data_IF_474511874988
#
_entry.id   IF_474511874988
#
_cell.length_a   1.000
_cell.length_b   1.000
_cell.length_c   1.000
_cell.angle_alpha   90.00
_cell.angle_beta   90.00
_cell.angle_gamma   90.00
#
_symmetry.space_group_name_H-M   'P 1'
#
loop_
_entity.id
_entity.type
_entity.pdbx_description
1 polymer ?
#
# COMPACT_ATOMS: atom_id res chain seq x y z
N UNK A 1 3.84 -29.82 23.88
CA UNK A 1 4.63 -29.85 23.67
C UNK A 1 5.95 -29.48 23.41
N UNK A 2 7.27 -29.55 23.42
CA UNK A 2 8.53 -29.06 23.43
C UNK A 2 8.72 -28.23 22.04
N UNK A 3 9.10 -27.53 22.16
CA UNK A 3 9.47 -26.35 21.07
C UNK A 3 10.53 -26.50 20.62
N UNK A 4 11.09 -26.46 19.54
CA UNK A 4 12.51 -26.18 18.83
C UNK A 4 12.40 -24.93 18.40
N UNK A 5 13.80 -24.49 18.75
CA UNK A 5 14.77 -22.85 18.42
C UNK A 5 15.16 -23.86 17.01
N UNK A 6 14.74 -23.11 16.25
CA UNK A 6 15.49 -22.73 14.91
C UNK A 6 16.75 -21.97 15.02
N UNK A 7 17.91 -23.20 14.29
CA UNK A 7 19.46 -22.09 14.14
C UNK A 7 19.25 -21.34 12.52
N UNK A 8 18.42 -19.92 13.06
CA UNK A 8 18.30 -18.76 12.12
C UNK A 8 19.29 -17.72 12.51
N UNK A 9 19.87 -16.99 11.81
CA UNK A 9 20.52 -16.20 11.50
C UNK A 9 19.78 -14.83 11.75
N UNK A 10 18.89 -14.37 13.22
CA UNK A 10 18.34 -13.45 12.90
C UNK A 10 18.29 -12.76 14.79
N UNK A 11 17.91 -11.72 14.68
CA UNK A 11 18.37 -10.57 16.09
C UNK A 11 17.84 -11.31 17.09
N UNK A 12 16.35 -12.04 16.54
CA UNK A 12 15.15 -12.70 17.97
C UNK A 12 14.91 -14.21 17.67
N UNK A 13 15.72 -15.15 18.71
CA UNK A 13 15.45 -16.06 18.12
C UNK A 13 13.40 -16.62 18.27
N UNK A 14 13.64 -17.53 17.07
CA UNK A 14 12.29 -18.34 16.91
C UNK A 14 12.50 -19.61 17.20
N UNK A 15 10.85 -19.60 17.64
CA UNK A 15 10.99 -21.15 18.67
C UNK A 15 9.85 -21.79 17.38
N UNK A 16 9.87 -22.98 17.45
CA UNK A 16 9.00 -23.93 16.73
C UNK A 16 8.23 -25.06 17.65
N UNK A 17 6.50 -24.43 16.80
CA UNK A 17 5.85 -26.28 17.20
C UNK A 17 5.06 -26.56 16.16
N UNK A 18 5.99 -26.09 14.77
CA UNK A 18 5.38 -26.65 13.57
C UNK A 18 5.33 -28.31 13.47
N UNK A 19 4.72 -28.63 12.77
CA UNK A 19 4.28 -30.16 12.73
C UNK A 19 5.02 -30.51 11.47
N UNK A 20 5.80 -29.59 10.69
CA UNK A 20 6.31 -30.08 9.23
C UNK A 20 8.19 -29.24 9.73
N UNK A 21 8.95 -29.72 8.89
CA UNK A 21 10.18 -28.57 8.53
C UNK A 21 9.94 -27.85 7.58
N UNK A 22 10.30 -26.44 8.28
CA UNK A 22 10.34 -25.29 7.41
C UNK A 22 10.69 -25.45 5.97
N UNK A 23 10.29 -25.46 4.69
CA UNK A 23 10.94 -24.75 3.51
C UNK A 23 11.55 -23.33 3.35
N UNK A 24 12.47 -23.56 2.58
CA UNK A 24 13.33 -22.42 2.54
C UNK A 24 12.90 -20.99 2.33
N UNK A 25 11.27 -20.90 2.22
CA UNK A 25 10.71 -19.63 2.00
C UNK A 25 10.21 -19.64 3.40
N UNK A 26 9.64 -19.65 3.81
CA UNK A 26 8.93 -20.06 5.33
C UNK A 26 10.23 -19.81 6.19
N UNK A 27 11.30 -21.09 6.31
CA UNK A 27 12.58 -20.01 7.04
C UNK A 27 13.23 -18.45 6.87
N UNK A 28 13.73 -18.41 5.38
CA UNK A 28 13.86 -17.03 5.29
C UNK A 28 12.64 -15.81 5.66
N UNK A 29 11.27 -15.87 5.69
CA UNK A 29 10.27 -15.68 6.22
C UNK A 29 10.40 -15.27 7.52
N UNK A 30 10.45 -16.04 8.60
CA UNK A 30 10.91 -16.34 9.99
C UNK A 30 12.02 -15.43 10.18
N UNK A 31 13.18 -15.67 9.33
CA UNK A 31 14.89 -14.99 9.75
C UNK A 31 14.27 -13.36 9.61
N UNK A 32 13.57 -12.95 8.80
CA UNK A 32 12.95 -11.98 8.61
C UNK A 32 11.93 -10.81 9.69
N UNK A 33 11.07 -11.94 10.16
CA UNK A 33 10.05 -11.44 11.04
C UNK A 33 11.08 -11.19 12.52
N UNK A 34 12.23 -11.90 12.83
CA UNK A 34 12.63 -12.25 13.79
C UNK A 34 13.50 -10.94 14.02
N UNK A 35 13.82 -10.19 13.14
CA UNK A 35 14.97 -9.64 12.44
C UNK A 35 14.73 -7.77 13.27
N UNK A 36 13.43 -7.94 12.63
CA UNK A 36 12.06 -6.43 13.18
C UNK A 36 12.73 -6.18 14.30
N UNK A 37 13.33 -4.60 14.43
CA UNK A 37 13.87 -4.23 15.19
C UNK A 37 12.89 -3.67 17.24
N UNK A 38 11.20 -4.14 16.28
CA UNK A 38 10.75 -4.02 17.23
C UNK A 38 10.39 -5.62 17.73
N UNK A 39 10.28 -6.27 17.89
CA UNK A 39 10.08 -7.66 17.68
C UNK A 39 10.28 -7.81 19.55
N UNK A 40 9.64 -8.28 20.42
CA UNK A 40 9.95 -8.98 21.59
C UNK A 40 10.25 -9.85 22.05
N UNK A 41 11.66 -10.17 22.40
CA UNK A 41 11.99 -11.52 22.97
C UNK A 41 12.32 -12.43 21.88
N UNK A 42 11.09 -12.92 21.37
CA UNK A 42 11.46 -14.34 20.03
C UNK A 42 9.75 -14.09 19.06
N UNK A 43 10.02 -15.02 18.28
CA UNK A 43 8.82 -14.83 16.95
C UNK A 43 9.03 -16.68 17.42
N UNK A 44 7.23 -16.94 17.54
CA UNK A 44 6.30 -18.45 18.04
C UNK A 44 6.16 -19.00 16.55
N UNK A 45 6.33 -19.99 16.09
CA UNK A 45 5.60 -20.67 15.29
C UNK A 45 4.65 -21.64 15.54
N UNK A 46 3.58 -21.86 15.58
CA UNK A 46 2.01 -22.55 15.98
C UNK A 46 2.41 -24.23 14.77
N UNK A 47 1.80 -24.89 15.28
CA UNK A 47 1.86 -26.30 14.21
C UNK A 47 1.29 -26.21 13.19
N UNK A 48 0.66 -25.30 12.79
CA UNK A 48 -0.59 -25.08 11.32
C UNK A 48 0.19 -23.89 11.26
N UNK A 49 1.89 -23.63 11.36
CA UNK A 49 2.57 -22.65 10.46
C UNK A 49 2.68 -22.71 8.62
N UNK A 50 2.52 -21.73 8.38
CA UNK A 50 2.56 -21.57 6.36
C UNK A 50 2.92 -20.37 6.09
N UNK A 51 3.83 -20.51 4.93
CA UNK A 51 3.93 -19.25 4.18
C UNK A 51 2.93 -18.42 3.99
N UNK A 52 2.77 -17.12 4.28
CA UNK A 52 2.28 -15.94 4.44
C UNK A 52 2.39 -15.08 3.78
N UNK A 53 2.32 -13.43 3.61
CA UNK A 53 3.01 -12.42 2.76
C UNK A 53 3.38 -11.81 4.01
N UNK A 54 4.62 -11.85 4.10
CA UNK A 54 5.24 -10.41 4.46
C UNK A 54 5.81 -11.33 6.31
N UNK A 55 4.30 -12.03 6.71
CA UNK A 55 5.16 -12.64 8.11
C UNK A 55 4.02 -14.24 7.64
N UNK A 56 4.36 -15.39 8.50
CA UNK A 56 4.23 -16.50 8.18
C UNK A 56 2.16 -16.78 9.19
N UNK A 57 2.06 -17.38 8.37
CA UNK A 57 0.22 -17.57 8.97
C UNK A 57 0.72 -18.75 10.32
N UNK A 58 0.17 -18.18 11.22
CA UNK A 58 0.51 -19.46 12.50
C UNK A 58 1.99 -18.92 13.35
N UNK A 59 1.92 -17.31 13.29
CA UNK A 59 2.98 -16.80 13.84
C UNK A 59 2.39 -16.24 14.96
N UNK A 60 3.49 -16.02 16.21
CA UNK A 60 3.15 -14.68 17.00
C UNK A 60 4.17 -14.51 17.56
N UNK A 61 3.93 -13.46 17.22
CA UNK A 61 4.97 -11.58 17.02
C UNK A 61 4.67 -10.74 17.87
N UNK A 62 5.07 -10.83 19.06
CA UNK A 62 5.56 -10.08 20.54
C UNK A 62 5.65 -8.69 19.76
N UNK A 63 5.07 -7.68 20.03
CA UNK A 63 6.03 -6.14 19.61
C UNK A 63 6.20 -5.32 20.73
N UNK A 64 7.20 -4.30 20.48
CA UNK A 64 7.45 -3.35 21.66
C UNK A 64 7.21 -1.96 21.14
N UNK A 65 6.16 -1.38 21.33
CA UNK A 65 5.74 0.28 21.28
C UNK A 65 5.35 0.03 19.52
N UNK A 66 5.33 -1.05 19.13
CA UNK A 66 5.08 -0.98 17.67
C UNK A 66 3.48 -1.62 17.46
N UNK A 67 2.74 -1.54 16.36
CA UNK A 67 1.78 -2.77 16.12
C UNK A 67 1.79 -2.61 14.61
N UNK A 68 1.58 -4.23 14.06
CA UNK A 68 1.51 -4.35 13.00
C UNK A 68 0.39 -4.84 12.66
N UNK A 69 -0.49 -3.92 12.13
CA UNK A 69 -1.64 -3.84 11.02
C UNK A 69 -2.01 -4.94 10.70
N UNK A 70 -1.02 -5.47 9.87
CA UNK A 70 -0.76 -6.83 8.69
C UNK A 70 -0.23 -7.65 9.18
N UNK A 71 -0.18 -8.23 10.07
CA UNK A 71 0.96 -9.62 10.68
C UNK A 71 1.05 -10.35 10.09
N UNK A 72 -0.27 -10.64 9.27
CA UNK A 72 -0.40 -11.68 8.27
C UNK A 72 -0.99 -11.58 6.93
N UNK A 73 -0.03 -11.79 6.15
CA UNK A 73 -0.62 -11.81 4.64
C UNK A 73 -1.21 -10.71 4.00
N UNK A 74 -0.74 -9.53 3.75
CA UNK A 74 -1.87 -8.21 3.10
C UNK A 74 -1.39 -8.69 1.32
N UNK A 75 -2.17 -8.63 0.89
CA UNK A 75 -2.49 -9.11 -0.45
C UNK A 75 -1.63 -7.72 -1.20
N UNK A 76 -0.78 -8.27 -1.85
CA UNK A 76 0.55 -7.26 -2.34
C UNK A 76 0.13 -6.84 -3.34
N UNK A 77 -0.56 -6.21 -3.60
CA UNK A 77 -0.71 -5.66 -5.19
C UNK A 77 0.86 -4.92 -5.81
N UNK A 78 1.27 -5.88 -7.12
CA UNK A 78 1.72 -5.42 -7.91
C UNK A 78 2.39 -4.86 -9.00
N UNK A 79 3.28 -4.03 -9.64
CA UNK A 79 2.76 -3.53 -10.78
C UNK A 79 4.19 -3.92 -11.96
N UNK A 80 4.46 -4.38 -12.98
CA UNK A 80 5.29 -4.79 -13.98
C UNK A 80 6.12 -3.32 -13.98
N UNK A 81 7.52 -3.82 -14.20
CA UNK A 81 8.62 -2.56 -14.36
C UNK A 81 8.45 -1.54 -15.09
N UNK A 82 7.78 -1.57 -16.05
CA UNK A 82 7.63 -0.58 -17.17
C UNK A 82 6.71 0.47 -17.01
N UNK A 83 5.89 -0.27 -15.41
CA UNK A 83 4.89 0.97 -15.09
C UNK A 83 5.24 2.28 -14.56
N UNK A 84 4.93 3.46 -15.18
CA UNK A 84 5.08 4.60 -15.48
C UNK A 84 4.18 5.61 -14.15
N UNK A 85 5.18 6.26 -13.13
CA UNK A 85 4.94 6.83 -12.13
C UNK A 85 5.26 8.43 -12.12
N UNK A 86 3.98 9.03 -12.07
CA UNK A 86 4.33 10.69 -12.19
C UNK A 86 5.17 11.25 -11.16
N UNK A 87 6.28 11.75 -11.15
CA UNK A 87 7.04 12.50 -9.93
C UNK A 87 6.83 13.87 -9.88
N UNK A 88 6.52 14.54 -8.76
CA UNK A 88 6.65 16.04 -8.68
C UNK A 88 7.49 16.92 -9.44
N UNK A 89 8.36 15.95 -9.95
CA UNK A 89 9.27 16.85 -10.85
C UNK A 89 8.64 17.46 -12.15
N UNK A 90 7.84 16.36 -12.16
CA UNK A 90 7.00 16.71 -13.19
C UNK A 90 7.06 15.73 -14.82
N UNK A 91 8.28 15.05 -14.27
CA UNK A 91 8.47 13.96 -15.28
C UNK A 91 8.10 12.21 -14.82
N UNK A 92 7.95 11.67 -15.54
CA UNK A 92 7.60 10.30 -15.46
C UNK A 92 8.60 9.16 -15.48
N UNK A 93 8.65 8.26 -14.81
CA UNK A 93 10.15 7.21 -14.51
C UNK A 93 9.21 5.95 -14.48
N UNK A 94 10.06 5.06 -15.10
CA UNK A 94 9.59 3.63 -14.96
C UNK A 94 9.57 3.07 -13.81
N UNK A 95 8.75 2.57 -12.88
CA UNK A 95 8.50 1.61 -11.39
C UNK A 95 10.37 0.77 -10.96
N UNK A 96 10.67 0.31 -11.89
CA UNK A 96 11.96 -0.55 -12.11
C UNK A 96 13.06 0.08 -11.72
N UNK A 97 13.58 1.53 -12.90
CA UNK A 97 14.26 2.61 -12.26
C UNK A 97 14.12 2.97 -11.22
N UNK A 98 13.16 3.30 -10.73
CA UNK A 98 13.11 3.92 -9.26
C UNK A 98 13.10 3.13 -8.23
N UNK A 99 13.21 1.43 -8.17
CA UNK A 99 12.95 0.50 -7.20
C UNK A 99 14.86 0.25 -7.43
N UNK A 100 15.81 0.63 -8.54
CA UNK A 100 17.42 0.34 -8.35
C UNK A 100 17.55 1.72 -7.87
N UNK A 101 17.09 2.94 -7.99
CA UNK A 101 17.68 4.24 -7.10
C UNK A 101 17.26 4.09 -5.84
N UNK A 102 18.29 3.52 -4.97
CA UNK A 102 17.87 3.75 -3.52
C UNK A 102 17.77 4.70 -2.93
N UNK A 103 16.52 5.42 -2.99
CA UNK A 103 16.23 6.69 -2.51
C UNK A 103 14.91 6.84 -2.18
N UNK A 104 14.64 7.93 -1.30
CA UNK A 104 13.01 8.26 -1.34
C UNK A 104 12.85 9.58 -2.50
N UNK A 105 11.86 9.02 -2.96
CA UNK A 105 11.27 10.00 -3.99
C UNK A 105 10.01 10.10 -3.82
N UNK A 106 9.16 11.23 -4.30
CA UNK A 106 7.94 12.27 -4.19
C UNK A 106 6.80 11.76 -5.03
N UNK A 107 5.93 11.11 -4.81
CA UNK A 107 5.15 11.60 -5.66
C UNK A 107 3.39 11.59 -5.37
N UNK A 108 2.09 11.67 -6.31
CA UNK A 108 1.37 12.07 -6.11
C UNK A 108 0.52 10.48 -5.32
N UNK A 109 -0.38 11.72 -3.97
CA UNK A 109 -1.37 10.63 -3.54
C UNK A 109 -2.48 11.52 -3.10
N UNK A 110 -3.46 10.59 -2.65
CA UNK A 110 -5.08 11.13 -2.99
C UNK A 110 -5.63 10.47 -1.34
N UNK A 111 -6.22 11.77 -0.82
CA UNK A 111 -6.52 11.33 1.00
C UNK A 111 -8.17 11.01 0.60
N UNK A 112 -8.68 10.88 1.40
CA UNK A 112 -10.05 10.25 1.76
C UNK A 112 -11.20 11.11 1.25
N UNK A 113 -10.67 12.91 1.15
CA UNK A 113 -11.34 13.71 0.82
C UNK A 113 -11.26 14.18 -0.60
N UNK A 114 -10.86 13.29 -1.46
CA UNK A 114 -10.24 13.25 -3.48
C UNK A 114 -9.75 14.32 -2.84
N UNK A 115 -8.51 15.20 -2.04
CA UNK A 115 -7.23 16.02 -2.33
C UNK A 115 -5.70 15.27 -2.58
N UNK A 116 -5.58 16.03 -3.83
CA UNK A 116 -4.20 15.09 -4.02
C UNK A 116 -3.02 16.05 -3.05
N UNK A 117 -2.45 15.51 -3.11
CA UNK A 117 -1.46 15.97 -2.19
C UNK A 117 0.13 15.53 -2.42
N UNK A 118 1.28 15.63 -1.95
CA UNK A 118 2.68 15.31 -2.30
C UNK A 118 2.95 14.13 -1.30
N UNK A 119 3.26 13.35 -1.29
CA UNK A 119 4.02 11.98 -0.22
C UNK A 119 5.46 11.26 -0.57
N UNK A 120 5.88 11.33 0.43
CA UNK A 120 7.44 10.68 0.27
C UNK A 120 7.17 8.93 0.08
N UNK A 121 7.89 8.06 -0.82
CA UNK A 121 7.80 6.95 -1.21
C UNK A 121 9.00 5.96 -1.51
N UNK A 122 8.81 5.03 -1.44
CA UNK A 122 9.90 4.39 -1.86
C UNK A 122 9.52 3.00 -2.72
N UNK A 123 10.32 2.77 -3.76
CA UNK A 123 10.06 2.15 -4.82
C UNK A 123 10.81 0.73 -4.76
N UNK A 124 9.99 -0.62 -4.41
CA UNK A 124 10.35 -1.46 -4.41
C UNK A 124 10.69 -3.08 -4.92
N UNK A 125 11.31 -4.21 -6.18
CA UNK A 125 10.85 -4.78 -6.25
C UNK A 125 10.32 -6.13 -5.31
N UNK A 126 9.53 -6.52 -5.67
CA UNK A 126 8.51 -7.21 -4.47
C UNK A 126 8.50 -8.51 -5.06
N UNK A 127 8.04 -9.02 -5.81
CA UNK A 127 8.08 -10.37 -6.14
C UNK A 127 9.09 -10.44 -7.78
N UNK A 128 8.96 -12.00 -8.06
CA UNK A 128 9.70 -12.15 -9.08
C UNK A 128 8.47 -13.16 -9.86
N UNK A 129 8.29 -13.21 -11.01
CA UNK A 129 7.94 -14.75 -11.62
C UNK A 129 6.56 -14.30 -11.37
N UNK A 130 5.85 -13.17 -11.64
CA UNK A 130 4.01 -13.62 -10.46
C UNK A 130 3.21 -13.29 -12.01
N UNK A 131 1.85 -13.74 -11.58
CA UNK A 131 0.88 -13.62 -12.49
C UNK A 131 -0.16 -12.67 -12.64
N UNK A 132 -0.15 -11.60 -13.74
CA UNK A 132 -0.54 -10.75 -14.05
C UNK A 132 -1.87 -10.61 -14.92
N UNK A 133 -2.19 -9.51 -15.10
CA UNK A 133 -3.53 -9.34 -15.38
C UNK A 133 -2.93 -7.39 -16.15
N UNK A 134 -3.57 -7.73 -17.30
CA UNK A 134 -3.97 -6.01 -18.29
C UNK A 134 -5.45 -5.40 -17.96
N UNK A 135 -5.18 -4.30 -17.18
CA UNK A 135 -6.78 -3.36 -17.13
C UNK A 135 -6.40 -2.79 -18.06
N UNK A 136 -7.39 -2.51 -19.13
CA UNK A 136 -7.66 -1.57 -20.22
C UNK A 136 -8.60 -0.85 -19.64
N UNK A 137 -7.68 0.78 -19.85
CA UNK A 137 -8.96 2.09 -19.53
C UNK A 137 -9.39 2.80 -20.86
N UNK A 138 -10.35 3.74 -20.34
CA UNK A 138 -11.04 4.59 -21.71
C UNK A 138 -10.46 5.37 -22.49
N UNK A 139 -9.19 5.82 -21.85
CA UNK A 139 -7.83 6.59 -22.30
C UNK A 139 -7.00 5.90 -23.32
N UNK A 140 -7.08 4.34 -23.69
CA UNK A 140 -6.59 3.70 -24.30
C UNK A 140 -4.99 3.05 -23.20
N UNK A 141 -4.90 3.60 -21.96
CA UNK A 141 -4.12 3.34 -21.19
C UNK A 141 -4.05 1.67 -20.53
N UNK A 142 -3.00 0.89 -20.84
CA UNK A 142 -2.86 -0.11 -20.36
C UNK A 142 -2.30 -0.15 -18.99
N UNK A 143 -2.66 -1.29 -18.09
CA UNK A 143 -1.96 -1.28 -16.48
C UNK A 143 -2.01 -2.89 -16.27
N UNK A 144 -0.43 -3.49 -15.89
CA UNK A 144 -0.19 -4.64 -16.52
C UNK A 144 -0.02 -4.92 -14.38
N UNK A 145 -0.57 -5.72 -14.22
CA UNK A 145 -0.90 -5.45 -12.57
C UNK A 145 -0.82 -7.52 -11.75
N UNK A 146 -0.60 -7.60 -10.76
CA UNK A 146 -1.12 -8.48 -9.94
C UNK A 146 -2.70 -8.65 -10.35
N UNK A 147 -3.22 -9.74 -10.35
CA UNK A 147 -4.67 -10.19 -9.96
C UNK A 147 -5.24 -9.61 -8.37
N UNK A 148 -4.84 -9.79 -7.62
CA UNK A 148 -4.90 -9.18 -6.08
C UNK A 148 -4.71 -7.81 -5.94
N UNK A 149 -4.37 -6.99 -6.81
CA UNK A 149 -4.00 -5.21 -6.52
C UNK A 149 -5.29 -4.80 -6.49
N UNK A 150 -5.26 -3.23 -5.38
CA UNK A 150 -6.69 -3.14 -5.47
C UNK A 150 -6.51 -1.47 -6.09
N UNK A 151 -7.50 -1.46 -7.32
CA UNK A 151 -7.64 0.30 -7.76
C UNK A 151 -8.71 1.13 -6.77
N UNK A 152 -8.26 2.14 -7.01
CA UNK A 152 -8.80 3.55 -5.69
C UNK A 152 -10.51 3.32 -7.09
N UNK A 153 -11.85 3.14 -6.52
CA UNK A 153 -12.74 4.07 -7.53
C UNK A 153 -13.22 4.97 -7.27
N UNK A 154 -13.53 5.81 -8.11
CA UNK A 154 -14.52 6.95 -7.98
C UNK A 154 -14.83 7.78 -6.71
N UNK A 155 -15.53 6.36 -5.78
CA UNK A 155 -16.06 6.94 -4.59
C UNK A 155 -15.24 6.41 -3.13
N UNK A 156 -13.85 6.49 -3.73
CA UNK A 156 -13.03 6.19 -3.08
C UNK A 156 -12.88 4.92 -2.11
N UNK A 157 -13.71 3.97 -2.04
CA UNK A 157 -13.47 2.36 -2.15
C UNK A 157 -12.32 1.68 -3.10
N UNK A 158 -12.33 0.93 -2.52
CA UNK A 158 -11.04 -0.45 -3.11
C UNK A 158 -11.67 -1.06 -3.92
N UNK A 159 -11.05 -1.89 -5.08
CA UNK A 159 -11.61 -2.89 -5.68
C UNK A 159 -9.94 -3.98 -6.40
N UNK A 160 -10.25 -4.87 -6.21
CA UNK A 160 -9.15 -6.13 -6.81
C UNK A 160 -9.15 -5.39 -8.22
N UNK A 161 -8.09 -6.25 -8.36
CA UNK A 161 -7.87 -5.65 -10.07
C UNK A 161 -8.81 -6.96 -11.25
N UNK A 162 -8.48 -8.25 -10.47
CA UNK A 162 -9.68 -9.56 -10.96
C UNK A 162 -11.48 -9.29 -10.75
N UNK A 163 -11.36 -8.31 -9.81
CA UNK A 163 -13.08 -7.71 -9.88
C UNK A 163 -12.91 -6.56 -10.37
N UNK A 164 -12.71 -6.01 -10.87
CA UNK A 164 -13.14 -5.20 -11.94
C UNK A 164 -13.57 -5.20 -13.52
N UNK A 165 -14.71 -4.99 -13.64
CA UNK A 165 -15.57 -4.53 -14.05
C UNK A 165 -15.66 -3.08 -15.28
N UNK A 166 -16.00 -4.25 -16.57
CA UNK A 166 -16.33 -2.80 -17.62
C UNK A 166 -17.34 -2.01 -17.52
N UNK A 167 -16.66 -0.59 -17.50
CA UNK A 167 -17.72 0.64 -16.98
C UNK A 167 -17.48 0.96 -15.22
N UNK A 168 -16.98 0.78 -14.48
CA UNK A 168 -16.10 0.86 -13.15
C UNK A 168 -14.87 2.02 -13.58
N UNK A 169 -15.54 3.00 -12.92
CA UNK A 169 -14.86 4.20 -12.83
C UNK A 169 -14.03 4.69 -11.55
N UNK A 170 -12.83 4.84 -11.98
CA UNK A 170 -11.41 4.51 -11.08
C UNK A 170 -11.33 6.11 -10.27
N UNK A 171 -10.85 6.20 -9.71
CA UNK A 171 -10.37 7.55 -9.08
C UNK A 171 -9.21 8.57 -9.90
N UNK A 172 -9.46 9.28 -10.88
CA UNK A 172 -8.49 10.38 -11.79
C UNK A 172 -7.54 10.74 -11.07
N UNK A 173 -6.47 10.80 -11.64
CA UNK A 173 -5.28 11.23 -11.63
C UNK A 173 -4.97 12.37 -12.99
N UNK A 174 -5.61 13.63 -13.33
CA UNK A 174 -5.73 14.46 -14.41
C UNK A 174 -3.95 15.30 -13.93
N UNK A 175 -3.82 15.39 -14.96
CA UNK A 175 -2.34 16.41 -15.11
C UNK A 175 -1.88 17.10 -16.80
N UNK A 176 -1.79 18.03 -16.32
CA UNK A 176 -1.64 18.63 -17.94
C UNK A 176 -0.43 19.87 -17.57
N UNK A 177 0.78 20.41 -18.41
CA UNK A 177 1.44 21.09 -18.35
C UNK A 177 1.24 22.45 -19.11
N UNK A 178 1.13 23.65 -18.36
CA UNK A 178 0.71 24.95 -18.83
C UNK A 178 1.30 25.48 -20.04
N UNK A 179 1.74 26.67 -20.28
CA UNK A 179 2.16 27.20 -21.34
C UNK A 179 3.69 27.63 -21.08
N UNK A 180 3.46 27.99 -20.06
CA UNK A 180 4.98 28.33 -19.01
C UNK A 180 5.52 27.37 -18.40
N UNK A 181 5.67 25.88 -19.22
CA UNK A 181 6.01 24.89 -18.24
C UNK A 181 5.79 23.94 -16.85
N UNK A 182 4.95 24.72 -16.39
CA UNK A 182 4.31 24.03 -15.29
C UNK A 182 3.17 23.40 -14.79
N UNK A 183 3.33 22.12 -14.84
CA UNK A 183 2.82 21.00 -14.27
C UNK A 183 1.24 21.41 -13.15
N UNK A 184 0.33 21.26 -14.36
CA UNK A 184 -1.06 21.29 -13.30
C UNK A 184 -1.72 19.95 -13.19
N UNK A 185 -2.43 19.83 -11.85
CA UNK A 185 -3.13 18.80 -11.46
C UNK A 185 -4.51 18.73 -11.07
N UNK A 186 -5.55 18.61 -11.25
CA UNK A 186 -6.36 18.44 -10.91
C UNK A 186 -7.14 17.99 -9.84
N UNK A 187 -7.77 18.76 -9.39
CA UNK A 187 -8.61 17.93 -7.72
C UNK A 187 -9.37 17.67 -8.07
N UNK A 188 -9.36 16.14 -7.25
CA UNK A 188 -10.79 15.72 -7.56
C UNK A 188 -12.11 15.95 -7.07
N UNK A 189 -11.67 16.53 -5.67
CA UNK A 189 -12.81 17.45 -4.51
C UNK A 189 -13.57 18.33 -5.26
N UNK A 190 -12.68 18.90 -6.20
CA UNK A 190 -13.14 20.11 -6.45
C UNK A 190 -13.25 20.49 -8.19
N UNK A 191 -12.92 19.90 -8.74
CA UNK A 191 -12.47 19.79 -10.33
C UNK A 191 -11.75 20.94 -10.54
N UNK A 192 -10.96 21.72 -9.53
CA UNK A 192 -9.84 22.87 -9.94
C UNK A 192 -8.43 22.38 -10.16
N UNK A 193 -7.79 22.80 -11.38
CA UNK A 193 -6.82 22.92 -11.52
C UNK A 193 -5.93 23.70 -10.51
N UNK A 194 -4.65 22.84 -10.10
CA UNK A 194 -3.77 23.38 -9.34
C UNK A 194 -2.00 23.67 -9.62
N UNK A 195 -1.31 24.24 -9.46
CA UNK A 195 0.11 23.66 -10.09
C UNK A 195 0.50 23.22 -9.11
N UNK A 196 1.32 21.73 -9.33
CA UNK A 196 1.56 21.27 -8.79
C UNK A 196 2.80 21.47 -7.50
N UNK A 197 3.30 22.72 -7.69
CA UNK A 197 4.83 23.44 -6.67
C UNK A 197 3.76 23.64 -5.83
N UNK A 198 2.50 24.17 -6.14
CA UNK A 198 1.63 24.98 -4.44
C UNK A 198 1.08 23.34 -4.09
N UNK A 199 1.13 22.24 -4.37
CA UNK A 199 0.83 20.73 -3.63
C UNK A 199 1.85 20.72 -2.68
N UNK A 200 3.16 20.70 -3.39
CA UNK A 200 4.09 20.34 -2.68
C UNK A 200 4.12 21.13 -1.48
N UNK A 201 4.57 22.61 -1.79
CA UNK A 201 4.02 23.63 -0.39
C UNK A 201 3.37 23.39 0.21
N UNK A 202 2.22 23.22 -0.46
CA UNK A 202 0.66 22.86 0.92
C UNK A 202 0.97 21.69 1.87
N UNK A 203 1.80 20.40 1.48
CA UNK A 203 1.78 19.18 1.80
C UNK A 203 3.07 19.50 3.19
N UNK A 204 3.83 20.87 2.74
CA UNK A 204 4.31 20.98 4.49
C UNK A 204 5.98 20.63 4.03
N UNK A 205 6.14 20.37 2.71
CA UNK A 205 7.70 19.88 2.01
C UNK A 205 8.46 21.15 1.83
N UNK A 206 8.03 21.92 1.35
CA UNK A 206 8.89 23.60 1.10
C UNK A 206 8.38 24.57 1.88
N UNK A 207 7.68 24.54 3.29
CA UNK A 207 7.11 25.76 3.78
C UNK A 207 6.54 26.64 3.16
N UNK A 208 5.48 28.05 4.25
CA UNK A 208 4.26 28.50 3.43
C UNK A 208 4.96 29.57 2.32
N UNK A 209 3.72 29.56 1.15
CA UNK A 209 4.41 30.81 0.40
C UNK A 209 2.58 31.23 -0.41
N UNK A 210 2.71 32.21 -0.67
CA UNK A 210 0.84 33.40 -0.72
C UNK A 210 0.65 32.78 -1.80
N UNK A 211 -0.84 32.97 -2.18
CA UNK A 211 -1.62 32.69 -3.04
C UNK A 211 -1.63 33.58 -4.33
N UNK A 212 -1.56 32.92 -5.81
CA UNK A 212 -2.12 33.71 -6.63
C UNK A 212 -2.80 32.70 -7.68
N UNK A 213 -3.86 33.63 -8.14
CA UNK A 213 -4.88 33.40 -9.10
C UNK A 213 -4.96 33.43 -10.67
N UNK A 214 -5.03 32.10 -11.45
CA UNK A 214 -5.56 31.68 -12.71
C UNK A 214 -5.05 30.76 -13.31
N UNK A 215 -5.46 29.77 -13.86
CA UNK A 215 -5.41 29.74 -15.60
C UNK A 215 -6.42 29.05 -16.21
N UNK A 216 -7.16 29.26 -17.48
CA UNK A 216 -8.65 28.97 -17.63
C UNK A 216 -8.30 27.15 -18.16
N UNK A 217 -9.79 26.66 -18.49
CA UNK A 217 -9.94 25.00 -18.84
C UNK A 217 -9.40 25.11 -20.70
N UNK A 218 -9.37 23.20 -20.18
CA UNK A 218 -9.05 22.37 -21.46
C UNK A 218 -9.91 21.13 -20.20
N UNK A 219 -10.73 20.93 -21.16
CA UNK A 219 -11.51 19.59 -20.64
C UNK A 219 -10.94 18.48 -21.39
N UNK A 220 -10.43 17.81 -20.40
CA UNK A 220 -10.54 16.44 -20.91
C UNK A 220 -11.54 15.28 -20.55
N UNK A 221 -12.64 14.95 -20.80
CA UNK A 221 -13.43 14.32 -19.78
C UNK A 221 -13.09 12.49 -20.17
N UNK A 222 -12.03 11.96 -19.97
CA UNK A 222 -12.10 10.60 -19.83
C UNK A 222 -11.84 10.70 -18.09
N UNK A 223 -13.58 9.75 -18.23
CA UNK A 223 -13.85 9.22 -16.43
C UNK A 223 -13.10 7.71 -16.18
N UNK A 224 -11.55 7.70 -16.90
CA UNK A 224 -10.87 6.55 -15.74
C UNK A 224 -11.70 4.92 -16.09
N UNK A 225 -12.84 4.87 -16.94
CA UNK A 225 -13.19 3.48 -17.24
C UNK A 225 -12.68 2.81 -16.90
N UNK A 226 -13.02 1.59 -17.09
CA UNK A 226 -12.39 0.55 -17.38
C UNK A 226 -13.15 -0.36 -18.33
N UNK A 227 -12.58 -0.59 -19.70
CA UNK A 227 -12.83 -0.66 -20.55
C UNK A 227 -12.77 -2.63 -20.80
N UNK A 228 -11.52 -2.78 -20.07
CA UNK A 228 -11.48 -4.60 -20.09
C UNK A 228 -10.18 -4.96 -19.14
N UNK A 229 -10.82 -6.04 -18.60
CA UNK A 229 -9.65 -6.89 -17.80
C UNK A 229 -9.02 -7.91 -18.44
N UNK A 230 -7.79 -8.62 -18.89
CA UNK A 230 -7.62 -9.54 -19.29
C UNK A 230 -6.64 -10.13 -18.77
N UNK A 231 -6.63 -11.49 -18.88
CA UNK A 231 -5.58 -12.32 -18.34
C UNK A 231 -4.16 -12.15 -19.14
N UNK A 232 -3.02 -12.31 -18.30
CA UNK A 232 -1.35 -12.32 -19.16
C UNK A 232 -0.81 -14.01 -18.72
N UNK A 233 -0.79 -14.47 -20.17
CA UNK A 233 0.10 -15.80 -19.97
C UNK A 233 1.37 -15.53 -19.59
N UNK A 234 2.25 -14.70 -19.82
CA UNK A 234 3.56 -14.38 -19.79
C UNK A 234 3.72 -13.95 -17.67
N UNK A 235 4.88 -14.52 -17.09
CA UNK A 235 4.65 -13.86 -15.74
C UNK A 235 5.48 -12.66 -15.41
N UNK A 236 6.01 -12.00 -15.04
CA UNK A 236 7.36 -11.23 -15.18
C UNK A 236 7.67 -10.92 -13.44
N UNK A 237 8.76 -10.43 -13.46
CA UNK A 237 9.10 -9.33 -12.12
C UNK A 237 8.10 -8.35 -11.79
N UNK A 238 7.94 -8.01 -10.60
CA UNK A 238 6.58 -7.27 -10.36
C UNK A 238 7.30 -6.00 -9.05
N UNK A 239 6.80 -4.69 -9.39
CA UNK A 239 7.18 -3.75 -8.46
C UNK A 239 6.11 -2.98 -7.82
N UNK A 240 6.58 -2.26 -6.51
CA UNK A 240 5.68 -1.50 -6.17
C UNK A 240 6.28 -0.52 -4.88
N UNK A 241 5.25 0.47 -5.08
CA UNK A 241 5.51 1.78 -4.16
C UNK A 241 4.68 1.51 -2.68
N UNK A 242 5.75 1.91 -1.76
CA UNK A 242 5.81 2.47 -0.28
C UNK A 242 5.44 3.84 -0.32
N UNK A 243 4.20 4.28 0.11
CA UNK A 243 3.66 5.30 0.37
C UNK A 243 2.88 5.47 2.01
N UNK A 244 3.96 5.18 3.17
CA UNK A 244 3.18 5.46 4.45
C UNK A 244 2.47 6.05 5.00
N UNK A 245 2.36 7.44 4.61
CA UNK A 245 1.32 8.26 4.90
C UNK A 245 -0.06 8.06 4.40
N UNK A 246 -0.57 7.79 3.20
CA UNK A 246 -1.74 7.90 2.64
C UNK A 246 -2.23 6.27 1.60
N UNK A 247 -0.91 5.35 1.76
CA UNK A 247 -0.89 3.94 1.31
C UNK A 247 -1.80 4.13 0.02
N UNK A 248 -1.49 5.13 -0.78
CA UNK A 248 -1.69 5.11 -2.55
C UNK A 248 -1.13 5.98 -3.13
N UNK A 249 -0.71 6.13 -4.53
CA UNK A 249 -0.04 6.93 -5.53
C UNK A 249 -0.71 6.91 -6.81
N UNK A 250 -0.69 7.93 -7.28
CA UNK A 250 -0.77 8.16 -8.98
C UNK A 250 -0.03 7.00 -9.59
N UNK A 251 -0.15 6.40 -10.74
CA UNK A 251 -0.08 5.63 -11.91
C UNK A 251 -0.05 7.07 -13.08
N UNK A 252 0.70 6.74 -14.31
CA UNK A 252 0.87 7.50 -15.42
C UNK A 252 -0.43 7.45 -16.42
N UNK A 253 -1.20 6.18 -16.21
CA UNK A 253 -2.33 5.91 -16.98
C UNK A 253 -3.57 6.90 -16.47
N UNK A 254 -2.98 7.64 -15.38
CA UNK A 254 -4.25 8.33 -14.44
C UNK A 254 -4.86 8.39 -13.85
N UNK A 255 -4.43 7.08 -12.90
CA UNK A 255 -5.15 7.15 -11.66
C UNK A 255 -4.76 6.20 -10.42
N UNK A 256 -4.96 6.41 -9.49
CA UNK A 256 -4.57 6.19 -8.17
C UNK A 256 -4.69 4.57 -7.77
N UNK A 257 -3.89 4.26 -7.28
CA UNK A 257 -3.82 2.75 -7.36
C UNK A 257 -3.46 2.51 -5.53
N UNK A 258 -3.76 1.64 -4.73
CA UNK A 258 -3.43 0.96 -3.39
C UNK A 258 -1.81 0.44 -3.73
N UNK A 259 -1.27 0.81 -2.36
CA UNK A 259 -0.07 0.96 -1.67
C UNK A 259 0.34 -0.62 -1.54
N UNK A 260 1.52 -1.42 -1.74
CA UNK A 260 2.32 -2.24 -1.38
C UNK A 260 2.93 -2.28 0.43
N UNK A 261 2.04 -3.16 1.03
CA UNK A 261 3.34 -3.70 1.90
C UNK A 261 2.25 -3.63 3.64
N UNK A 262 3.36 -4.25 4.43
CA UNK A 262 3.05 -4.35 5.43
C UNK A 262 3.39 -3.15 6.13
N UNK A 263 2.46 -1.80 6.53
CA UNK A 263 3.31 -0.88 7.51
C UNK A 263 3.13 -1.33 8.68
N UNK A 264 4.96 -1.42 9.71
CA UNK A 264 4.36 -1.37 11.24
C UNK A 264 4.24 -0.20 11.23
N UNK A 265 3.39 0.29 12.56
CA UNK A 265 3.32 1.46 12.59
C UNK A 265 3.78 1.87 14.35
N UNK A 266 4.37 2.33 14.64
CA UNK A 266 5.40 3.21 15.96
C UNK A 266 4.22 3.24 16.84
N UNK A 267 4.04 3.61 17.60
CA UNK A 267 2.95 3.74 18.59
C UNK A 267 3.60 5.04 19.73
N UNK A 268 2.82 6.05 19.88
CA UNK A 268 3.38 7.33 20.50
C UNK A 268 2.72 7.23 22.05
N UNK A 269 2.12 5.81 21.94
CA UNK A 269 1.52 5.53 23.66
C UNK A 269 2.24 4.08 23.90
N UNK A 270 3.10 4.52 25.37
CA UNK A 270 3.75 3.72 26.25
C UNK A 270 2.93 2.82 26.88
N UNK A 271 3.17 1.25 27.37
CA UNK A 271 2.43 0.76 28.41
C UNK A 271 1.34 1.05 29.40
N UNK A 272 1.83 2.31 30.08
CA UNK A 272 1.27 3.38 30.51
C UNK A 272 0.17 4.07 30.60
N UNK A 273 0.16 4.41 29.33
CA UNK A 273 -0.60 5.73 28.90
C UNK A 273 -2.04 4.95 28.00
N UNK A 274 -2.30 3.44 28.03
CA UNK A 274 -3.53 2.94 27.48
C UNK A 274 -3.97 2.31 28.12
N UNK A 275 -4.47 2.50 29.62
CA UNK A 275 -5.93 2.11 30.41
C UNK A 275 -6.78 3.02 30.17
N UNK A 276 -7.69 2.15 29.63
CA UNK A 276 -9.14 2.71 29.59
C UNK A 276 -9.27 2.80 27.87
N UNK A 277 -7.84 3.36 27.33
CA UNK A 277 -8.28 3.76 25.83
C UNK A 277 -8.00 2.31 24.87
N UNK A 278 -7.70 1.33 25.14
CA UNK A 278 -7.47 0.17 24.58
C UNK A 278 -8.59 -0.26 23.46
N UNK A 279 -9.85 0.13 23.89
CA UNK A 279 -11.31 -0.09 23.48
C UNK A 279 -11.03 0.81 21.97
N UNK A 280 -11.04 2.12 22.27
CA UNK A 280 -11.26 2.83 20.67
C UNK A 280 -10.10 2.91 20.38
N UNK A 281 -8.82 3.00 20.48
CA UNK A 281 -7.29 2.61 20.15
C UNK A 281 -7.81 0.96 18.97
N UNK A 282 -8.25 0.12 19.87
CA UNK A 282 -8.53 -0.91 18.79
C UNK A 282 -9.89 -0.84 17.76
N UNK A 283 -11.02 0.24 18.20
CA UNK A 283 -11.79 0.12 17.12
C UNK A 283 -11.31 1.26 16.08
N UNK A 284 -10.21 2.03 16.13
CA UNK A 284 -9.90 2.74 15.20
C UNK A 284 -8.71 1.94 14.29
N UNK A 285 -7.81 1.40 14.73
CA UNK A 285 -7.25 0.00 14.20
C UNK A 285 -7.90 -0.86 13.22
N UNK A 286 -9.40 -1.31 13.70
CA UNK A 286 -9.88 -2.28 12.81
C UNK A 286 -11.08 -1.28 12.10
N UNK A 287 -10.85 0.23 11.91
CA UNK A 287 -11.69 0.53 10.64
C UNK A 287 -10.32 1.37 9.99
N UNK A 288 -8.99 1.35 9.97
CA UNK A 288 -8.23 1.36 9.72
C UNK A 288 -7.59 0.25 8.80
N UNK A 289 -7.76 -1.01 9.04
CA UNK A 289 -7.57 -2.20 8.50
C UNK A 289 -8.87 -2.96 7.82
N UNK A 290 -8.28 -2.96 6.19
CA UNK A 290 -9.41 -3.83 5.58
C UNK A 290 -9.75 -5.24 6.23
N UNK A 291 -10.47 -5.52 6.76
CA UNK A 291 -10.38 -6.75 6.94
C UNK A 291 -11.28 -7.43 5.71
N UNK A 292 -10.79 -8.61 4.97
CA UNK A 292 -11.46 -9.12 4.34
C UNK A 292 -13.23 -9.28 4.12
N UNK A 293 -13.39 -9.46 2.77
CA UNK A 293 -14.51 -9.64 2.38
C UNK A 293 -15.40 -10.47 2.62
N UNK A 294 -16.62 -10.14 4.08
CA UNK A 294 -17.61 -11.64 4.01
C UNK A 294 -17.21 -11.83 5.54
N UNK A 295 -17.41 -11.40 6.59
CA UNK A 295 -18.55 -12.12 8.10
C UNK A 295 -19.07 -10.95 8.63
N UNK A 296 -20.12 -10.90 9.11
CA UNK A 296 -20.92 -10.45 9.98
C UNK A 296 -20.69 -10.71 11.37
N UNK A 297 -20.34 -9.91 12.22
CA UNK A 297 -20.00 -9.68 13.47
C UNK A 297 -20.62 -10.98 14.51
N UNK A 298 -19.70 -12.14 14.73
CA UNK A 298 -19.83 -13.01 15.67
C UNK A 298 -19.28 -12.79 17.23
N UNK A 299 -20.52 -12.06 17.50
CA UNK A 299 -20.63 -11.82 19.57
C UNK A 299 -19.85 -12.75 19.98
N UNK A 300 -18.64 -12.56 20.31
CA UNK A 300 -17.83 -13.12 21.10
C UNK A 300 -18.01 -11.91 22.67
N UNK A 301 -19.12 -12.44 23.06
CA UNK A 301 -19.38 -12.37 24.84
C UNK A 301 -18.62 -12.96 25.76
N UNK A 302 -17.58 -12.75 26.08
CA UNK A 302 -17.00 -13.70 27.06
C UNK A 302 -17.10 -12.72 28.30
N UNK A 303 -17.45 -13.51 29.48
CA UNK A 303 -17.67 -12.26 30.92
C UNK A 303 -16.17 -12.26 30.99
N UNK A 304 -15.94 -10.84 31.76
CA UNK A 304 -14.95 -10.64 32.42
C UNK A 304 -15.47 -10.98 34.06
N UNK A 305 -14.39 -12.32 34.38
CA UNK A 305 -14.46 -11.83 36.11
C UNK A 305 -13.24 -11.11 36.90
N UNK A 306 -13.57 -10.89 37.90
CA UNK A 306 -12.90 -9.42 38.81
C UNK A 306 -11.73 -9.53 38.61
#
# INVERSE_FOLDING_TARGET
MPHEQLDLSSNKPVLSWANHQLDSREAQMAKNVASLPFVFKHVALMPDVHLGKGALVGSVIATKDAVIPAAVGVDIGCFTGDTKIPLVDGQEYEIAELASEHGSIHVYACTDSGKIVCAEAIARKTRSNADLIQVILDNDHEIRCTPDHQFMLRDGSYKQARELQANDSLMPFYSKMDKNGYTLIQQNYSGRWQKAHWIVARSGILGEISLDKSVADREYSYNHKVVSVNPIAEKEDVYCLSVPEYNNFALSAGVFVHNCGMAALKMPFTGDRLEGKLKNIRHQIERSIPVGSNQIWLKLSLPLSK
#
